data_IF_801986307138
#
_entry.id   IF_801986307138
#
_cell.length_a   1.000
_cell.length_b   1.000
_cell.length_c   1.000
_cell.angle_alpha   90.00
_cell.angle_beta   90.00
_cell.angle_gamma   90.00
#
_symmetry.space_group_name_H-M   'P 1'
#
loop_
_entity.id
_entity.type
_entity.pdbx_description
1 polymer ?
#
# COMPACT_ATOMS: atom_id res chain seq x y z
N UNK A 1 -27.21 -15.88 1.15
CA UNK A 1 -26.98 -14.48 1.57
C UNK A 1 -26.75 -13.39 0.88
N UNK A 2 -26.76 -12.23 0.91
CA UNK A 2 -26.40 -11.15 -0.23
C UNK A 2 -24.90 -11.31 -0.07
N UNK A 3 -24.70 -10.90 -1.22
CA UNK A 3 -22.99 -10.62 -1.85
C UNK A 3 -22.96 -9.35 -1.00
N UNK A 4 -21.59 -9.29 -0.14
CA UNK A 4 -21.10 -8.30 0.50
C UNK A 4 -20.44 -7.33 0.08
N UNK A 5 -19.95 -8.06 -1.72
CA UNK A 5 -19.23 -7.20 -2.42
C UNK A 5 -17.66 -7.35 -2.21
N UNK A 6 -17.03 -5.99 -3.20
CA UNK A 6 -15.87 -5.86 -3.23
C UNK A 6 -15.59 -4.23 -2.00
N UNK A 7 -14.31 -4.11 -1.94
CA UNK A 7 -13.99 -2.36 -1.45
C UNK A 7 -12.92 -1.97 -2.12
N UNK A 8 -12.67 -1.12 -3.07
CA UNK A 8 -11.36 -0.42 -3.52
C UNK A 8 -10.87 0.66 -3.03
N UNK A 9 -9.37 0.35 -3.22
CA UNK A 9 -9.02 0.85 -2.08
C UNK A 9 -7.51 1.94 -3.04
N UNK A 10 -7.86 2.86 -3.50
CA UNK A 10 -6.77 3.88 -4.22
C UNK A 10 -5.81 4.06 -3.18
N UNK A 11 -4.19 3.63 -3.33
CA UNK A 11 -2.68 3.66 -2.84
C UNK A 11 -1.92 4.59 -3.44
N UNK A 12 -1.82 5.69 -2.78
CA UNK A 12 -0.80 6.60 -2.85
C UNK A 12 0.36 6.62 -1.99
N UNK A 13 1.70 6.85 -2.22
CA UNK A 13 2.60 7.42 -0.90
C UNK A 13 3.86 8.47 -1.64
N UNK A 14 4.28 8.36 -0.76
CA UNK A 14 5.81 9.56 -0.97
C UNK A 14 5.57 10.65 -2.26
N UNK A 15 4.73 11.48 -2.12
CA UNK A 15 4.04 12.63 -3.54
C UNK A 15 5.62 13.26 -3.30
N UNK A 16 6.19 13.80 -2.12
CA UNK A 16 7.02 14.81 -2.35
C UNK A 16 6.66 16.04 -2.99
N UNK A 17 5.56 16.35 -2.87
CA UNK A 17 5.34 17.73 -3.80
C UNK A 17 5.78 19.04 -3.85
N UNK A 18 6.44 19.27 -4.61
CA UNK A 18 6.86 20.38 -5.19
C UNK A 18 6.12 21.65 -5.64
N UNK A 19 7.06 23.06 -5.32
CA UNK A 19 5.48 24.49 -5.49
C UNK A 19 6.46 25.44 -6.79
N UNK A 20 7.65 24.37 -6.94
CA UNK A 20 8.07 25.28 -8.07
C UNK A 20 9.28 24.06 -9.03
N UNK A 21 9.97 24.47 -10.05
CA UNK A 21 10.83 23.41 -10.69
C UNK A 21 12.08 23.87 -10.18
N UNK A 22 12.72 24.11 -8.95
CA UNK A 22 13.87 24.29 -8.42
C UNK A 22 14.86 23.89 -8.41
N UNK A 23 14.17 22.85 -8.30
CA UNK A 23 15.42 21.49 -7.35
C UNK A 23 14.49 20.14 -8.41
N UNK A 24 14.85 19.24 -8.88
CA UNK A 24 14.60 18.23 -9.94
C UNK A 24 14.63 16.89 -8.39
N UNK A 25 13.55 17.26 -7.53
CA UNK A 25 13.48 15.52 -6.66
C UNK A 25 12.13 14.88 -6.81
N UNK A 26 11.30 15.81 -7.55
CA UNK A 26 9.90 15.71 -7.65
C UNK A 26 9.62 15.81 -8.98
N UNK A 27 8.16 14.61 -9.66
CA UNK A 27 7.84 15.29 -10.61
C UNK A 27 6.29 16.03 -10.11
N UNK A 28 5.66 15.85 -9.01
CA UNK A 28 4.27 16.55 -8.74
C UNK A 28 4.33 18.08 -8.38
N UNK A 29 4.61 18.86 -9.23
CA UNK A 29 4.90 20.18 -9.05
C UNK A 29 3.39 20.89 -9.23
N UNK A 30 2.81 21.40 -7.88
CA UNK A 30 1.86 22.26 -8.04
C UNK A 30 1.83 23.75 -7.54
N UNK A 31 1.83 24.75 -9.00
CA UNK A 31 2.28 26.14 -8.18
C UNK A 31 1.27 26.96 -8.26
N UNK A 32 1.05 27.51 -7.19
CA UNK A 32 -0.38 28.14 -6.43
C UNK A 32 -1.49 27.79 -6.56
N UNK A 33 -1.62 26.52 -6.37
CA UNK A 33 -2.43 25.78 -6.23
C UNK A 33 -3.15 24.65 -7.39
N UNK A 34 -2.45 24.90 -8.13
CA UNK A 34 -2.67 24.33 -9.60
C UNK A 34 -1.98 23.34 -10.16
N UNK A 35 -3.05 22.33 -10.50
CA UNK A 35 -2.21 21.21 -10.86
C UNK A 35 -1.82 21.11 -12.18
N UNK A 36 -0.23 20.68 -11.86
CA UNK A 36 0.36 20.51 -13.48
C UNK A 36 0.05 19.13 -14.09
N UNK A 37 0.86 19.01 -15.23
CA UNK A 37 0.30 17.80 -15.63
C UNK A 37 0.16 16.78 -15.45
N UNK A 38 1.92 16.64 -14.79
CA UNK A 38 1.96 14.93 -13.79
C UNK A 38 0.63 15.14 -13.13
N UNK A 39 -0.11 15.50 -12.21
CA UNK A 39 -1.19 16.11 -11.44
C UNK A 39 -2.35 15.43 -12.01
N UNK A 40 -2.89 16.17 -13.42
CA UNK A 40 -3.78 15.98 -13.89
C UNK A 40 -3.58 14.41 -15.01
N UNK A 41 -2.39 14.10 -15.18
CA UNK A 41 -1.97 12.58 -15.93
C UNK A 41 -2.50 11.86 -14.78
N UNK A 42 -2.31 11.99 -13.54
CA UNK A 42 -2.50 10.98 -13.06
C UNK A 42 -4.17 10.87 -12.51
N UNK A 43 -4.61 12.13 -12.06
CA UNK A 43 -6.37 12.14 -11.85
C UNK A 43 -6.86 11.74 -12.87
N UNK A 44 -6.73 11.98 -14.37
CA UNK A 44 -7.29 11.51 -15.78
C UNK A 44 -7.24 9.86 -15.69
N UNK A 45 -6.08 9.49 -15.31
CA UNK A 45 -5.90 8.00 -15.91
C UNK A 45 -6.61 7.13 -14.59
N UNK A 46 -6.63 7.59 -13.16
CA UNK A 46 -7.38 6.97 -12.26
C UNK A 46 -8.81 7.51 -12.75
N UNK A 47 -9.23 8.18 -13.12
CA UNK A 47 -10.54 8.10 -13.72
C UNK A 47 -11.13 7.73 -14.49
N UNK A 48 -9.87 6.94 -15.73
CA UNK A 48 -10.25 6.13 -16.71
C UNK A 48 -10.26 4.60 -16.83
N UNK A 49 -9.31 4.21 -15.42
CA UNK A 49 -9.17 2.99 -15.36
C UNK A 49 -10.34 1.91 -14.28
N UNK A 50 -10.79 3.24 -13.76
CA UNK A 50 -12.09 2.77 -12.81
C UNK A 50 -13.69 2.99 -13.33
N UNK A 51 -13.81 1.65 -13.66
CA UNK A 51 -15.15 1.49 -13.70
C UNK A 51 -16.41 1.44 -12.28
N UNK A 52 -16.29 0.85 -11.53
CA UNK A 52 -16.37 1.73 -10.21
C UNK A 52 -16.04 2.24 -9.65
N UNK A 53 -17.22 2.87 -8.68
CA UNK A 53 -16.19 4.09 -7.64
C UNK A 53 -15.26 3.25 -6.48
N UNK A 54 -14.28 4.44 -6.16
CA UNK A 54 -12.94 4.37 -5.17
C UNK A 54 -13.89 4.15 -3.69
N UNK A 55 -13.94 3.51 -3.03
CA UNK A 55 -14.29 3.55 -1.64
C UNK A 55 -13.45 4.12 -0.55
N UNK A 56 -12.13 4.60 -0.97
CA UNK A 56 -11.16 4.82 -0.22
C UNK A 56 -9.61 5.37 -0.88
N UNK A 57 -9.28 6.54 -0.87
CA UNK A 57 -8.00 6.61 -0.90
C UNK A 57 -7.27 6.48 1.07
N UNK A 58 -5.55 6.48 0.71
CA UNK A 58 -5.51 5.88 1.25
C UNK A 58 -3.97 6.50 0.74
N UNK A 59 -3.26 7.54 1.78
CA UNK A 59 -1.78 8.43 1.24
C UNK A 59 -0.87 7.74 2.71
N UNK A 60 -0.15 7.14 2.21
CA UNK A 60 1.03 6.93 3.50
C UNK A 60 2.20 7.40 3.95
N UNK A 61 2.25 8.62 3.84
CA UNK A 61 2.62 9.97 3.54
C UNK A 61 3.67 10.62 2.96
N UNK A 62 4.54 11.38 3.46
CA UNK A 62 5.83 12.24 2.45
C UNK A 62 4.76 12.99 1.14
N UNK A 63 3.95 13.81 1.98
CA UNK A 63 3.00 14.61 0.71
C UNK A 63 4.03 15.80 0.72
N UNK A 64 4.87 16.31 1.48
CA UNK A 64 5.78 17.13 1.27
C UNK A 64 6.84 16.64 0.88
N UNK A 65 7.76 17.94 0.62
CA UNK A 65 9.57 17.54 0.41
C UNK A 65 10.07 18.41 1.51
N UNK A 66 11.02 18.10 2.26
CA UNK A 66 11.57 18.21 3.49
C UNK A 66 10.85 19.70 4.23
N UNK A 67 9.72 18.88 4.82
CA UNK A 67 8.99 19.41 5.43
C UNK A 67 8.32 21.01 5.32
N UNK A 68 8.99 21.20 4.27
CA UNK A 68 8.22 22.29 3.10
C UNK A 68 7.20 22.91 3.54
N UNK A 69 6.36 24.03 4.42
CA UNK A 69 4.94 23.99 4.72
C UNK A 69 4.12 23.95 3.18
N UNK A 70 4.71 25.01 1.96
CA UNK A 70 3.97 25.43 0.91
C UNK A 70 3.69 24.18 0.17
N UNK A 71 4.99 23.00 0.27
CA UNK A 71 4.79 21.78 -0.60
C UNK A 71 4.06 21.09 -0.03
N UNK A 72 3.48 20.95 1.19
CA UNK A 72 2.63 20.25 2.07
C UNK A 72 1.08 20.56 1.69
N UNK A 73 1.19 21.95 1.47
CA UNK A 73 -0.24 22.60 1.48
C UNK A 73 -0.56 22.54 -0.09
N UNK A 74 0.16 22.74 -0.61
CA UNK A 74 0.19 21.81 -2.24
C UNK A 74 -0.35 20.44 -2.21
N UNK A 75 0.53 19.54 -1.80
CA UNK A 75 0.27 18.25 -1.81
C UNK A 75 -0.99 17.72 -1.02
N UNK A 76 -1.61 18.22 -0.15
CA UNK A 76 -2.68 18.83 0.55
C UNK A 76 -4.02 18.78 -0.58
N UNK A 77 -3.80 20.00 -0.90
CA UNK A 77 -4.32 20.54 -2.02
C UNK A 77 -4.74 19.58 -2.87
N UNK A 78 -3.58 18.70 -3.94
CA UNK A 78 -3.87 17.68 -5.15
C UNK A 78 -4.80 16.16 -4.20
N UNK A 79 -4.10 16.28 -2.83
CA UNK A 79 -4.97 14.51 -2.36
C UNK A 79 -6.70 15.12 -2.24
N UNK A 80 -6.92 16.51 -1.69
CA UNK A 80 -7.96 16.88 -2.10
C UNK A 80 -9.01 16.72 -3.57
N UNK A 81 -8.31 17.01 -4.76
CA UNK A 81 -8.64 17.50 -5.74
C UNK A 81 -8.42 16.15 -6.52
N UNK A 82 -7.79 15.03 -5.99
CA UNK A 82 -8.00 13.44 -6.68
C UNK A 82 -9.17 12.99 -5.67
N UNK A 83 -9.55 13.21 -4.62
CA UNK A 83 -10.25 12.99 -3.78
C UNK A 83 -12.11 12.91 -4.36
N UNK A 84 -12.30 14.86 -4.54
CA UNK A 84 -12.87 15.51 -5.35
C UNK A 84 -13.44 14.38 -7.26
N UNK A 85 -12.72 14.34 -8.03
CA UNK A 85 -12.46 13.93 -8.90
C UNK A 85 -12.55 12.16 -9.31
N UNK A 86 -12.28 11.87 -8.32
CA UNK A 86 -12.55 10.05 -7.86
C UNK A 86 -13.91 9.83 -7.45
N UNK A 87 -14.91 10.68 -7.58
CA UNK A 87 -16.17 10.54 -6.92
C UNK A 87 -15.82 10.71 -4.77
N UNK A 88 -15.24 11.51 -4.63
CA UNK A 88 -15.00 11.98 -3.03
C UNK A 88 -15.19 10.97 -2.36
N UNK A 89 -14.09 9.27 -2.57
CA UNK A 89 -13.94 8.76 -1.70
C UNK A 89 -13.44 8.67 -0.11
N UNK A 90 -13.64 8.16 0.90
CA UNK A 90 -12.88 8.19 2.04
C UNK A 90 -11.33 8.43 2.29
N UNK A 91 -10.92 9.66 2.47
CA UNK A 91 -9.41 10.25 2.64
C UNK A 91 -8.64 9.82 3.75
N UNK A 92 -7.70 8.59 3.83
CA UNK A 92 -6.86 8.56 4.69
C UNK A 92 -5.67 8.86 4.68
N UNK A 93 -5.15 9.74 5.45
CA UNK A 93 -3.90 10.30 5.36
C UNK A 93 -2.90 9.76 6.81
N UNK A 94 -1.60 9.65 6.56
CA UNK A 94 -0.65 9.81 8.00
C UNK A 94 0.34 10.74 7.18
N UNK A 95 1.34 11.41 8.11
CA UNK A 95 2.43 12.09 7.78
C UNK A 95 3.59 11.27 7.75
N UNK A 96 4.43 11.22 6.99
CA UNK A 96 5.87 10.76 6.62
C UNK A 96 6.71 11.90 7.62
N UNK A 97 8.20 11.11 7.15
CA UNK A 97 9.41 11.97 7.53
C UNK A 97 9.77 13.55 7.20
N UNK A 98 9.37 13.38 5.65
CA UNK A 98 9.51 14.72 4.72
C UNK A 98 8.39 15.87 4.84
N UNK A 99 7.18 15.38 6.17
CA UNK A 99 6.12 16.41 6.35
C UNK A 99 6.91 16.95 7.51
N UNK A 100 7.47 16.09 8.29
CA UNK A 100 8.26 16.74 9.50
C UNK A 100 9.34 17.04 9.05
N UNK A 101 10.09 17.59 10.47
CA UNK A 101 11.70 17.63 10.45
C UNK A 101 12.94 16.66 10.38
N UNK A 102 12.76 16.27 8.80
CA UNK A 102 13.75 15.34 8.71
C UNK A 102 14.98 16.03 8.01
N UNK A 103 15.71 17.32 8.33
CA UNK A 103 16.42 18.39 7.80
C UNK A 103 16.86 18.99 9.02
N UNK A 104 18.25 19.40 9.74
CA UNK A 104 18.20 20.00 10.38
C UNK A 104 18.44 21.57 9.92
N UNK A 105 18.03 21.35 8.50
CA UNK A 105 17.77 23.24 8.19
C UNK A 105 16.59 24.30 8.74
N UNK A 106 16.56 24.62 9.51
CA UNK A 106 15.89 25.55 10.10
C UNK A 106 15.54 26.96 8.91
N UNK A 107 16.06 27.17 8.22
CA UNK A 107 15.91 28.74 7.58
C UNK A 107 14.84 28.31 6.11
N UNK A 108 14.97 27.06 5.73
CA UNK A 108 14.24 26.54 4.61
C UNK A 108 12.44 26.18 5.56
N UNK A 109 12.59 25.25 6.41
CA UNK A 109 11.25 24.31 6.66
C UNK A 109 10.80 24.75 7.69
N UNK A 110 10.56 26.47 7.96
CA UNK A 110 10.10 26.97 9.46
C UNK A 110 10.31 26.92 10.23
N UNK A 111 9.60 26.89 11.66
CA UNK A 111 9.87 26.41 12.98
C UNK A 111 9.93 25.24 13.28
N UNK A 112 8.32 25.10 13.37
CA UNK A 112 8.22 23.79 13.49
C UNK A 112 7.38 23.25 12.39
N UNK A 113 7.63 22.24 11.46
CA UNK A 113 6.69 21.32 10.27
C UNK A 113 5.36 21.25 10.77
N UNK A 114 5.62 20.34 11.98
CA UNK A 114 4.38 19.22 12.89
C UNK A 114 3.33 20.82 13.52
N UNK A 115 4.33 21.98 13.53
CA UNK A 115 3.02 22.69 13.75
C UNK A 115 2.06 23.49 12.69
N UNK A 116 2.59 23.54 11.50
CA UNK A 116 2.35 23.84 10.35
C UNK A 116 1.52 22.33 10.00
N UNK A 117 1.68 21.29 10.03
CA UNK A 117 0.56 20.25 9.77
C UNK A 117 -0.52 19.95 10.98
N UNK A 118 -0.38 20.61 11.81
CA UNK A 118 -1.34 20.56 13.08
C UNK A 118 -2.13 21.76 12.96
N UNK A 119 -2.60 23.23 11.92
CA UNK A 119 -2.95 24.20 11.68
C UNK A 119 -3.06 24.39 10.49
N UNK A 120 -2.86 23.12 9.40
CA UNK A 120 -2.94 23.60 7.87
C UNK A 120 -4.65 23.24 7.80
N UNK A 121 -4.99 23.85 6.91
CA UNK A 121 -6.86 24.54 6.37
C UNK A 121 -6.47 23.69 4.89
N UNK A 122 -7.60 23.07 4.45
CA UNK A 122 -8.18 22.19 5.48
C UNK A 122 -7.52 21.13 6.42
N UNK A 123 -8.09 20.94 7.75
CA UNK A 123 -7.49 20.17 8.69
C UNK A 123 -7.07 19.08 8.28
N UNK A 124 -6.42 18.72 8.86
CA UNK A 124 -4.91 17.02 8.51
C UNK A 124 -4.99 16.42 9.90
N UNK A 125 -4.89 15.21 10.04
CA UNK A 125 -4.96 13.93 9.06
C UNK A 125 -6.64 14.08 8.84
N UNK A 126 -7.18 14.44 9.88
CA UNK A 126 -9.00 14.15 9.59
C UNK A 126 -9.56 15.49 9.25
N UNK A 127 -10.80 15.07 9.50
CA UNK A 127 -11.80 16.57 9.66
C UNK A 127 -12.51 17.05 10.62
N UNK A 128 -11.95 16.18 11.65
CA UNK A 128 -12.83 15.73 13.21
C UNK A 128 -11.84 16.62 13.49
N UNK A 129 -12.10 17.92 14.62
CA UNK A 129 -11.20 18.14 15.54
C UNK A 129 -10.41 18.02 16.57
N UNK A 130 -11.91 17.02 17.09
CA UNK A 130 -11.46 15.72 18.43
C UNK A 130 -10.64 14.85 18.12
N UNK A 131 -10.89 13.90 16.84
CA UNK A 131 -9.96 12.90 16.05
C UNK A 131 -8.06 13.54 16.05
N UNK A 132 -8.03 14.66 15.51
CA UNK A 132 -6.95 15.14 15.29
C UNK A 132 -6.11 15.75 16.54
N UNK A 133 -6.90 15.85 17.32
CA UNK A 133 -6.24 16.60 18.68
C UNK A 133 -5.94 15.55 19.20
N UNK A 134 -6.50 13.90 19.57
CA UNK A 134 -6.20 12.49 20.10
C UNK A 134 -5.02 12.52 19.37
N UNK A 135 -4.95 12.09 17.52
CA UNK A 135 -4.05 11.93 16.86
C UNK A 135 -3.00 12.54 16.80
N UNK A 136 -3.02 14.01 17.38
CA UNK A 136 -1.69 14.73 17.12
C UNK A 136 -0.93 14.76 19.09
N UNK A 137 -2.13 14.10 19.93
CA UNK A 137 -1.63 14.21 21.05
C UNK A 137 -0.69 12.70 21.32
N UNK A 138 -1.24 11.84 21.03
CA UNK A 138 -1.01 10.53 21.28
C UNK A 138 -0.42 9.66 19.57
N UNK A 139 -0.30 10.49 18.72
CA UNK A 139 0.54 9.52 17.61
C UNK A 139 -0.15 8.74 16.96
N UNK A 140 -1.28 8.21 17.43
CA UNK A 140 -2.17 7.54 16.22
C UNK A 140 -3.92 7.87 16.50
N UNK A 141 -4.90 7.40 15.92
CA UNK A 141 -5.88 7.28 15.83
C UNK A 141 -6.62 6.36 15.20
N UNK A 142 -7.70 6.32 15.68
CA UNK A 142 -8.65 4.71 15.08
C UNK A 142 -9.97 5.52 13.97
N UNK A 143 -10.16 5.46 12.86
CA UNK A 143 -10.95 6.06 11.95
C UNK A 143 -11.65 4.88 10.99
N UNK A 144 -13.16 4.89 11.26
CA UNK A 144 -14.14 4.50 10.57
C UNK A 144 -15.36 4.59 11.77
N UNK A 145 -16.95 4.34 10.92
CA UNK A 145 -17.71 4.23 11.65
C UNK A 145 -18.67 3.10 10.41
N UNK A 146 -18.21 2.43 9.49
CA UNK A 146 -18.43 1.54 8.97
C UNK A 146 -18.66 -0.19 9.31
N UNK A 147 -19.44 -0.50 9.14
CA UNK A 147 -19.68 -2.26 10.03
C UNK A 147 -18.40 -3.18 9.23
N UNK A 148 -17.84 -2.47 8.18
CA UNK A 148 -16.86 -3.57 6.90
C UNK A 148 -15.17 -3.30 7.66
N UNK A 149 -14.80 -2.66 8.08
CA UNK A 149 -13.43 -2.30 8.43
C UNK A 149 -13.03 -1.02 9.28
N UNK A 150 -11.93 -1.48 9.82
CA UNK A 150 -11.59 -0.77 10.72
C UNK A 150 -10.23 -0.25 10.49
N UNK A 151 -9.90 1.49 10.75
CA UNK A 151 -8.56 2.03 10.08
C UNK A 151 -7.94 2.32 11.22
N UNK A 152 -6.63 2.31 11.69
CA UNK A 152 -5.58 2.55 12.44
C UNK A 152 -5.03 3.54 11.43
N UNK A 153 -4.61 4.51 11.95
CA UNK A 153 -3.31 5.51 11.55
C UNK A 153 -2.75 5.80 12.46
N UNK A 154 -1.30 5.65 12.14
CA UNK A 154 0.03 6.33 13.16
C UNK A 154 1.18 6.82 12.32
N UNK A 155 1.36 8.02 13.29
CA UNK A 155 2.43 8.98 12.84
C UNK A 155 3.93 8.47 13.59
N UNK A 156 4.22 7.52 12.66
CA UNK A 156 5.46 7.08 12.15
C UNK A 156 6.92 7.90 13.01
N UNK A 157 5.99 9.51 12.23
CA UNK A 157 7.52 10.26 12.21
C UNK A 157 7.26 11.39 13.37
N UNK A 158 6.76 11.05 14.54
CA UNK A 158 5.84 11.76 15.29
C UNK A 158 7.46 12.82 16.33
N UNK A 159 8.60 11.27 16.41
CA UNK A 159 9.60 11.51 16.75
C UNK A 159 10.39 12.38 16.71
N UNK A 160 10.72 12.74 14.63
CA UNK A 160 11.55 13.48 14.02
C UNK A 160 11.79 14.72 14.27
N UNK A 161 13.26 15.31 14.48
CA UNK A 161 13.19 16.40 15.20
C UNK A 161 13.87 16.18 16.55
N UNK A 162 14.03 14.56 17.20
CA UNK A 162 14.94 14.55 18.29
C UNK A 162 15.80 13.57 18.17
N UNK A 163 17.36 14.05 18.42
CA UNK A 163 18.37 13.03 18.46
C UNK A 163 18.68 12.35 16.99
N UNK A 164 18.48 11.19 16.54
CA UNK A 164 18.48 10.11 15.48
C UNK A 164 17.61 9.95 14.51
N UNK A 165 16.14 10.07 15.29
CA UNK A 165 14.97 9.50 14.69
C UNK A 165 14.41 9.86 13.20
N UNK A 166 15.23 10.85 12.62
CA UNK A 166 15.27 11.43 11.15
C UNK A 166 15.69 10.40 10.51
N UNK A 167 16.21 9.01 10.94
CA UNK A 167 16.15 8.14 9.98
C UNK A 167 15.67 6.95 9.76
N UNK A 168 14.85 6.73 11.09
CA UNK A 168 13.66 5.07 11.11
C UNK A 168 12.62 5.55 11.77
N UNK A 169 12.47 6.69 12.32
CA UNK A 169 11.06 6.75 12.98
C UNK A 169 10.69 5.51 14.20
N UNK A 170 10.03 5.94 14.92
CA UNK A 170 9.46 5.34 16.39
C UNK A 170 7.99 5.22 16.30
N UNK A 171 7.52 3.76 16.69
CA UNK A 171 6.64 3.62 17.70
C UNK A 171 6.99 3.51 19.03
N UNK A 172 6.63 4.16 20.21
CA UNK A 172 7.01 3.43 21.20
C UNK A 172 6.41 2.47 22.04
N UNK A 173 6.59 1.54 22.78
CA UNK A 173 5.52 0.25 22.99
C UNK A 173 4.90 0.64 24.36
N UNK A 174 4.61 1.72 24.75
CA UNK A 174 3.61 2.21 25.46
C UNK A 174 2.44 2.90 24.68
N UNK A 175 2.98 3.30 23.68
CA UNK A 175 1.81 3.51 22.27
C UNK A 175 1.39 2.68 21.76
N UNK A 176 1.88 1.35 21.47
CA UNK A 176 1.81 0.13 21.24
C UNK A 176 0.32 -0.49 22.48
N UNK A 177 0.58 -0.50 23.49
CA UNK A 177 0.10 -0.85 24.62
C UNK A 177 -1.07 -0.47 24.86
N UNK A 178 -1.81 1.14 24.76
CA UNK A 178 -2.29 1.68 24.37
C UNK A 178 -3.13 1.32 23.29
N UNK A 179 -2.62 1.28 21.94
CA UNK A 179 -3.48 0.81 20.73
C UNK A 179 -4.04 -0.76 21.21
N UNK A 180 -3.55 -1.29 21.99
CA UNK A 180 -3.70 -2.86 22.16
C UNK A 180 -4.89 -2.61 23.30
N UNK A 181 -4.85 -2.19 24.26
CA UNK A 181 -6.21 -2.01 25.05
C UNK A 181 -7.17 -1.11 24.42
N UNK A 182 -7.18 -0.28 23.61
CA UNK A 182 -8.25 0.08 22.70
C UNK A 182 -8.75 -1.32 22.24
N UNK A 183 -8.04 -1.68 21.11
CA UNK A 183 -8.66 -2.75 19.96
C UNK A 183 -9.47 -3.86 20.67
N UNK A 184 -9.01 -4.53 21.82
CA UNK A 184 -9.63 -4.79 22.64
C UNK A 184 -10.87 -4.57 23.61
N UNK A 185 -11.12 -3.28 23.61
CA UNK A 185 -12.06 -3.28 24.29
C UNK A 185 -13.34 -3.08 23.80
N UNK A 186 -14.42 -2.62 24.26
CA UNK A 186 -15.67 -2.54 23.64
C UNK A 186 -15.97 -1.31 22.69
N UNK A 187 -15.37 0.09 22.89
CA UNK A 187 -15.35 0.92 21.48
C UNK A 187 -14.93 0.72 20.65
N UNK A 188 -14.05 -0.54 20.69
CA UNK A 188 -13.87 -0.93 18.49
C UNK A 188 -14.39 -1.93 18.08
N UNK A 189 -14.77 -1.75 16.90
CA UNK A 189 -15.66 -2.73 16.19
C UNK A 189 -15.43 -3.97 16.05
N UNK A 190 -15.55 -5.25 16.65
CA UNK A 190 -15.58 -6.17 16.77
C UNK A 190 -16.37 -6.97 15.93
N UNK A 191 -17.08 -5.88 14.82
CA UNK A 191 -17.52 -6.71 13.67
C UNK A 191 -16.51 -6.45 12.52
N UNK A 192 -16.38 -5.95 12.11
CA UNK A 192 -15.31 -5.40 10.87
C UNK A 192 -14.56 -6.80 10.27
N UNK A 193 -14.74 -6.84 9.28
CA UNK A 193 -14.64 -7.53 8.38
C UNK A 193 -12.56 -7.93 8.45
N UNK A 194 -12.23 -6.73 8.26
CA UNK A 194 -10.70 -6.49 8.58
C UNK A 194 -9.89 -5.45 8.70
N UNK A 195 -9.06 -5.54 9.23
CA UNK A 195 -8.26 -3.75 9.79
C UNK A 195 -7.64 -3.30 8.84
N UNK A 196 -6.61 -1.78 8.95
CA UNK A 196 -6.09 -1.34 7.87
C UNK A 196 -5.45 -0.21 8.85
N UNK A 197 -4.03 -1.04 8.96
CA UNK A 197 -2.89 0.27 9.31
C UNK A 197 -2.31 0.82 8.50
N UNK A 198 -2.30 2.18 8.54
CA UNK A 198 -1.66 3.50 7.87
C UNK A 198 -0.57 3.56 8.96
N UNK A 199 0.90 3.62 8.20
CA UNK A 199 1.72 4.45 8.80
C UNK A 199 2.86 4.57 7.64
N UNK A 200 3.61 5.83 8.10
CA UNK A 200 4.65 5.82 6.99
C UNK A 200 6.35 4.78 6.50
N UNK A 201 6.93 5.12 7.91
CA UNK A 201 8.27 4.22 7.69
C UNK A 201 7.67 2.25 7.78
N UNK A 202 8.48 1.77 7.22
CA UNK A 202 7.81 0.60 7.31
C UNK A 202 8.30 -0.70 8.65
N UNK A 203 6.97 -1.30 8.92
CA UNK A 203 7.33 -2.01 10.32
C UNK A 203 7.99 -3.26 10.59
N UNK A 204 8.57 -3.44 9.45
CA UNK A 204 9.26 -4.91 9.15
C UNK A 204 10.47 -4.72 8.83
N UNK A 205 12.03 -5.05 8.97
CA UNK A 205 13.29 -4.42 8.05
C UNK A 205 12.62 -5.25 6.39
N UNK A 206 13.65 -4.06 5.75
CA UNK A 206 13.74 -4.84 4.12
C UNK A 206 14.85 -4.92 3.52
N UNK A 207 15.70 -5.35 4.33
CA UNK A 207 17.62 -5.66 4.13
C UNK A 207 17.19 -6.27 2.45
N UNK A 208 17.03 -6.58 1.51
CA UNK A 208 17.27 -7.32 0.65
C UNK A 208 17.05 -6.18 -0.73
N UNK A 209 16.66 -4.91 -0.27
CA UNK A 209 15.83 -3.45 -1.19
C UNK A 209 17.80 -3.21 -1.74
N UNK A 210 18.09 -2.01 -0.77
CA UNK A 210 19.16 -1.26 -0.72
C UNK A 210 20.32 -0.79 0.19
N UNK A 211 20.23 -2.18 1.03
CA UNK A 211 21.34 -1.86 1.90
C UNK A 211 21.51 -3.18 2.63
N UNK A 212 22.95 -3.39 2.99
CA UNK A 212 22.99 -4.78 3.60
C UNK A 212 22.72 -5.31 4.92
N UNK A 213 21.77 -3.58 5.71
CA UNK A 213 21.25 -4.19 7.01
C UNK A 213 20.62 -2.37 7.19
N UNK A 214 19.41 -2.80 7.25
CA UNK A 214 17.88 -1.57 6.98
C UNK A 214 17.77 -0.75 8.64
N UNK A 215 18.40 0.73 8.55
CA UNK A 215 18.63 1.12 9.28
C UNK A 215 17.29 2.26 9.21
N UNK A 216 16.01 2.03 8.44
CA UNK A 216 15.03 3.09 8.20
C UNK A 216 14.28 2.37 8.68
N UNK A 217 14.19 1.32 9.03
CA UNK A 217 12.65 0.39 9.89
C UNK A 217 12.40 1.35 10.62
N UNK A 218 10.96 0.95 11.14
CA UNK A 218 10.54 1.48 12.51
C UNK A 218 10.80 1.29 14.06
N UNK A 219 11.28 1.73 14.73
CA UNK A 219 11.82 1.25 15.82
C UNK A 219 10.39 0.77 16.59
N UNK A 220 10.22 -0.23 17.32
CA UNK A 220 8.74 -0.69 17.66
C UNK A 220 7.85 -1.50 16.88
N UNK A 221 7.85 -1.45 14.92
CA UNK A 221 7.21 -2.44 14.41
C UNK A 221 7.27 -3.57 14.51
N UNK A 222 7.70 -4.42 14.73
CA UNK A 222 8.09 -5.95 14.88
C UNK A 222 7.28 -6.11 16.33
N UNK A 223 7.22 -5.44 17.28
CA UNK A 223 6.69 -5.88 18.27
C UNK A 223 5.01 -5.12 18.07
N UNK A 224 4.62 -3.87 17.64
CA UNK A 224 3.10 -3.96 17.08
C UNK A 224 2.31 -5.00 16.21
N UNK A 225 3.36 -5.30 15.15
CA UNK A 225 2.50 -6.12 14.45
C UNK A 225 2.62 -7.79 15.11
N UNK A 226 3.44 -8.01 16.05
CA UNK A 226 3.02 -9.37 16.69
C UNK A 226 1.92 -8.88 17.82
N UNK A 227 1.83 -7.79 18.63
CA UNK A 227 0.56 -7.50 19.45
C UNK A 227 -0.41 -7.18 19.29
N UNK A 228 -0.21 -6.77 17.80
CA UNK A 228 -1.80 -6.92 16.60
C UNK A 228 -2.26 -8.48 16.32
N UNK A 229 -1.19 -9.11 16.25
CA UNK A 229 -1.58 -10.55 15.32
C UNK A 229 -2.23 -11.32 17.12
N UNK A 230 -1.53 -11.09 17.89
CA UNK A 230 -1.93 -11.52 19.66
C UNK A 230 -3.04 -11.56 19.66
N UNK A 231 -3.55 -9.57 19.51
CA UNK A 231 -5.05 -9.25 19.56
C UNK A 231 -6.36 -10.10 19.24
N UNK A 232 -5.95 -11.15 18.27
CA UNK A 232 -6.94 -11.77 17.44
C UNK A 232 -8.17 -11.00 17.07
N UNK A 233 -8.06 -9.65 16.62
CA UNK A 233 -9.46 -9.05 16.21
C UNK A 233 -9.56 -8.58 14.99
N UNK A 234 -9.28 -9.81 13.84
CA UNK A 234 -9.22 -10.13 12.38
C UNK A 234 -8.16 -9.62 11.62
N UNK A 235 -7.85 -10.13 10.12
CA UNK A 235 -7.43 -9.95 9.69
C UNK A 235 -6.87 -7.85 9.26
N UNK A 236 -5.64 -8.04 8.96
CA UNK A 236 -4.68 -7.03 8.96
C UNK A 236 -4.30 -6.40 7.60
N UNK A 237 -4.73 -5.49 6.96
CA UNK A 237 -3.77 -4.76 5.97
C UNK A 237 -3.18 -3.85 6.33
N UNK A 238 -1.90 -4.14 6.24
CA UNK A 238 -0.76 -3.13 6.86
C UNK A 238 -0.37 -1.95 5.32
N UNK A 239 -0.41 -0.94 5.49
CA UNK A 239 0.22 0.35 4.19
C UNK A 239 1.57 1.19 4.54
N UNK A 240 2.43 1.29 3.63
CA UNK A 240 3.34 2.04 4.66
C UNK A 240 3.83 2.43 3.00
N UNK A 241 4.88 3.15 3.54
CA UNK A 241 5.77 4.10 2.60
C UNK A 241 7.06 4.39 2.42
N UNK A 242 7.51 5.13 2.62
CA UNK A 242 8.95 5.85 2.82
C UNK A 242 10.26 4.55 1.97
N UNK A 243 10.04 3.28 1.75
CA UNK A 243 11.35 2.85 1.11
C UNK A 243 11.23 3.05 -0.62
N UNK A 244 10.17 3.67 -0.94
CA UNK A 244 9.73 4.06 -2.37
C UNK A 244 9.65 2.84 -3.53
N UNK A 245 9.80 1.76 -2.52
CA UNK A 245 10.28 0.12 -3.05
C UNK A 245 8.62 -0.51 -2.96
N UNK A 246 8.04 -0.85 -4.07
CA UNK A 246 6.68 -1.64 -4.07
C UNK A 246 6.72 -3.20 -4.37
N UNK A 247 6.76 -3.90 -2.92
CA UNK A 247 5.89 -4.95 -2.72
C UNK A 247 4.85 -5.35 -1.58
N UNK A 248 4.27 -6.67 -2.28
CA UNK A 248 3.20 -7.20 -1.67
C UNK A 248 3.40 -8.20 -0.95
N UNK A 249 3.54 -8.27 0.03
CA UNK A 249 3.91 -9.67 1.07
C UNK A 249 3.18 -9.79 2.52
N UNK A 250 3.39 -11.38 2.89
CA UNK A 250 2.70 -11.42 4.48
C UNK A 250 3.88 -10.95 5.51
N UNK A 251 3.29 -9.85 6.38
CA UNK A 251 3.97 -10.39 7.35
C UNK A 251 4.22 -11.53 8.37
N UNK A 252 4.91 -11.49 9.69
CA UNK A 252 5.06 -12.83 10.61
C UNK A 252 3.61 -12.62 11.34
N UNK A 253 3.39 -14.07 11.43
CA UNK A 253 2.13 -14.67 12.00
C UNK A 253 2.27 -15.85 13.33
N UNK A 254 1.80 -15.37 14.26
CA UNK A 254 1.51 -16.72 15.52
C UNK A 254 0.56 -17.08 15.08
N UNK A 255 -0.85 -16.40 14.98
CA UNK A 255 -2.41 -16.69 15.13
C UNK A 255 -2.81 -17.78 14.10
N UNK A 256 -1.85 -17.55 13.03
CA UNK A 256 -2.10 -18.16 11.33
C UNK A 256 -2.69 -17.24 10.64
N UNK A 257 -3.38 -16.08 10.70
CA UNK A 257 -3.41 -15.00 10.13
C UNK A 257 -2.44 -13.93 9.82
N UNK A 258 -1.52 -14.06 8.90
CA UNK A 258 -0.42 -13.06 8.11
C UNK A 258 -0.85 -12.11 8.09
N UNK A 259 -0.26 -10.50 8.32
CA UNK A 259 -1.18 -9.39 8.43
C UNK A 259 -0.60 -9.31 6.50
N UNK A 260 -1.31 -8.77 5.72
CA UNK A 260 -0.98 -8.83 4.26
C UNK A 260 0.05 -7.19 4.40
N UNK A 261 0.79 -7.07 4.37
CA UNK A 261 1.77 -5.62 4.06
C UNK A 261 1.95 -5.20 2.54
N UNK A 262 1.65 -4.69 2.17
CA UNK A 262 1.94 -3.11 1.23
C UNK A 262 3.17 -2.27 1.40
N UNK A 263 4.11 -2.45 0.40
CA UNK A 263 5.07 -1.32 0.61
C UNK A 263 4.91 -0.55 -0.61
N UNK A 264 4.23 0.72 -0.21
CA UNK A 264 3.96 1.69 -1.36
C UNK A 264 5.76 2.14 -1.98
N UNK A 265 5.66 2.01 -3.32
CA UNK A 265 6.36 3.09 -4.26
C UNK A 265 5.88 4.38 -4.01
N UNK A 266 7.11 5.23 -4.44
CA UNK A 266 6.64 6.48 -4.41
C UNK A 266 5.62 7.33 -5.49
N UNK A 267 4.74 8.04 -5.79
CA UNK A 267 3.85 7.91 -7.06
C UNK A 267 5.07 9.68 -7.63
N UNK A 268 5.68 9.92 -6.97
CA UNK A 268 6.14 11.48 -7.74
C UNK A 268 7.85 11.54 -7.70
N UNK A 269 8.19 10.85 -6.51
CA UNK A 269 9.35 11.01 -6.16
C UNK A 269 10.81 10.95 -7.24
N UNK A 270 11.91 11.63 -7.47
CA UNK A 270 13.08 11.23 -8.55
C UNK A 270 13.68 9.93 -7.61
N UNK A 271 13.30 8.88 -8.08
CA UNK A 271 14.36 7.70 -7.81
C UNK A 271 15.86 7.90 -7.19
N UNK A 272 16.58 7.27 -6.48
CA UNK A 272 17.46 7.29 -6.50
C UNK A 272 18.52 5.71 -7.06
N UNK A 273 19.89 5.89 -7.34
CA UNK A 273 20.71 5.09 -8.19
C UNK A 273 20.08 3.51 -7.58
N UNK A 274 20.05 3.47 -6.54
CA UNK A 274 20.49 2.02 -6.18
C UNK A 274 18.57 1.50 -6.33
N UNK A 275 17.87 2.51 -6.70
CA UNK A 275 16.61 1.80 -6.82
C UNK A 275 15.67 2.20 -8.28
N UNK A 276 16.24 3.30 -9.06
CA UNK A 276 15.94 3.20 -9.69
C UNK A 276 15.24 2.52 -11.40
N UNK A 277 16.35 1.69 -11.20
CA UNK A 277 16.13 0.53 -11.99
C UNK A 277 15.64 -0.73 -11.57
N UNK A 278 15.15 -0.62 -10.35
CA UNK A 278 14.35 -1.52 -9.24
C UNK A 278 12.95 -1.37 -9.63
N UNK A 279 12.77 -0.22 -9.06
CA UNK A 279 10.98 0.21 -9.19
C UNK A 279 11.14 2.02 -9.91
N UNK A 280 9.46 1.49 -9.98
CA UNK A 280 9.00 3.19 -10.94
C UNK A 280 8.17 3.70 -9.93
N UNK A 281 7.84 4.94 -10.45
CA UNK A 281 6.39 5.46 -10.07
C UNK A 281 5.84 5.27 -9.85
N UNK A 282 4.63 4.90 -8.71
CA UNK A 282 3.49 4.08 -8.79
C UNK A 282 2.65 4.07 -7.88
N UNK A 283 1.08 3.97 -8.47
CA UNK A 283 -0.03 3.77 -7.75
C UNK A 283 -0.22 2.36 -7.58
N UNK A 284 -1.68 2.27 -6.72
CA UNK A 284 -2.58 0.97 -6.60
C UNK A 284 -3.96 0.75 -6.38
N UNK A 285 -4.40 0.51 -6.99
CA UNK A 285 -5.79 -0.31 -6.72
C UNK A 285 -5.81 -1.31 -6.39
N UNK A 286 -6.28 -1.66 -4.58
CA UNK A 286 -6.57 -2.69 -4.55
C UNK A 286 -8.27 -3.17 -4.26
N UNK A 287 -8.09 -4.13 -4.51
CA UNK A 287 -9.67 -4.97 -4.55
C UNK A 287 -10.08 -6.08 -3.33
N UNK A 288 -10.73 -5.32 -1.96
CA UNK A 288 -10.58 -6.63 -0.96
C UNK A 288 -11.75 -7.32 -1.14
N UNK A 289 -12.33 -8.81 -1.25
CA UNK A 289 -13.31 -9.42 -1.81
C UNK A 289 -14.17 -9.68 -0.24
N UNK A 290 -15.17 -8.78 0.12
CA UNK A 290 -15.29 -9.33 1.28
C UNK A 290 -16.24 -10.64 1.54
N UNK A 291 -16.63 -11.23 0.63
CA UNK A 291 -17.27 -12.50 0.81
C UNK A 291 -16.26 -13.45 1.18
N UNK A 292 -14.90 -13.38 0.22
CA UNK A 292 -13.91 -14.64 0.15
C UNK A 292 -13.11 -13.76 1.59
N UNK A 293 -12.99 -13.32 1.86
CA UNK A 293 -12.38 -12.33 3.35
C UNK A 293 -12.98 -12.78 4.53
N UNK A 294 -14.39 -12.67 4.79
CA UNK A 294 -14.94 -13.54 5.66
C UNK A 294 -15.48 -15.51 5.83
N UNK A 295 -15.64 -15.84 4.55
CA UNK A 295 -15.31 -17.02 4.49
C UNK A 295 -14.10 -17.64 4.83
N UNK A 296 -13.01 -17.24 4.74
CA UNK A 296 -11.53 -17.71 4.75
C UNK A 296 -11.24 -16.96 6.19
N UNK A 297 -12.03 -16.28 7.07
CA UNK A 297 -11.51 -15.65 8.35
C UNK A 297 -9.80 -14.82 7.74
N UNK A 298 -9.81 -14.45 6.77
CA UNK A 298 -8.31 -13.39 6.40
C UNK A 298 -8.40 -12.91 5.07
N UNK A 299 -7.82 -11.65 5.08
CA UNK A 299 -7.76 -10.97 4.26
C UNK A 299 -7.53 -11.46 2.40
N UNK A 300 -8.21 -11.22 1.81
CA UNK A 300 -8.66 -11.94 -0.14
C UNK A 300 -9.03 -10.91 -0.32
N UNK A 301 -8.20 -11.11 -1.71
CA UNK A 301 -8.43 -10.04 -2.75
C UNK A 301 -7.45 -9.58 -3.61
N UNK A 302 -7.25 -8.42 -4.74
CA UNK A 302 -6.58 -8.26 -5.65
C UNK A 302 -5.95 -7.43 -5.38
N UNK A 303 -4.65 -6.70 -6.74
CA UNK A 303 -4.29 -5.36 -6.69
C UNK A 303 -3.62 -5.51 -8.09
N UNK A 304 -3.78 -4.06 -8.87
CA UNK A 304 -3.81 -3.64 -9.68
C UNK A 304 -3.03 -2.47 -9.68
N UNK A 305 -1.38 -2.74 -9.57
CA UNK A 305 -0.03 -2.03 -10.16
C UNK A 305 -0.77 -0.91 -11.00
N UNK A 306 0.14 0.74 -10.90
CA UNK A 306 -0.09 1.40 -12.56
C UNK A 306 1.35 2.20 -11.82
N UNK A 307 1.98 2.45 -13.43
CA UNK A 307 3.41 2.71 -12.96
C UNK A 307 3.27 4.35 -14.10
N UNK A 308 4.17 5.12 -13.64
CA UNK A 308 4.53 6.17 -14.58
C UNK A 308 6.07 6.45 -15.35
N UNK A 309 5.97 6.07 -16.47
CA UNK A 309 7.13 6.20 -17.42
C UNK A 309 7.31 7.79 -18.46
N UNK A 310 8.53 7.76 -18.58
CA UNK A 310 8.96 9.28 -19.52
C UNK A 310 8.05 8.94 -21.04
N UNK A 311 8.23 7.64 -21.63
CA UNK A 311 7.62 7.14 -22.98
C UNK A 311 5.57 7.27 -22.91
N UNK A 312 5.11 6.70 -21.84
CA UNK A 312 4.28 6.45 -21.72
C UNK A 312 3.11 6.98 -20.68
N UNK A 313 3.78 7.77 -20.24
CA UNK A 313 2.59 8.01 -18.95
C UNK A 313 2.10 7.21 -17.85
N UNK A 314 1.11 7.36 -17.25
CA UNK A 314 0.44 6.46 -16.71
C UNK A 314 0.07 5.44 -17.43
N UNK A 315 0.26 3.87 -16.79
CA UNK A 315 0.18 2.65 -17.41
C UNK A 315 0.12 1.27 -16.55
N UNK A 316 -0.66 0.54 -17.21
CA UNK A 316 -0.56 -0.60 -16.00
C UNK A 316 1.21 -1.05 -16.13
N UNK A 317 1.45 -1.54 -14.96
CA UNK A 317 3.08 -1.82 -14.31
C UNK A 317 3.87 -2.96 -15.36
N UNK A 318 4.74 -2.75 -15.75
CA UNK A 318 5.96 -3.85 -16.45
C UNK A 318 6.91 -4.30 -15.26
N UNK A 319 7.14 -3.58 -13.89
CA UNK A 319 8.15 -3.64 -13.10
C UNK A 319 7.59 -5.63 -12.63
N UNK A 320 9.22 -6.16 -13.08
CA UNK A 320 8.86 -7.24 -12.45
C UNK A 320 8.93 -7.11 -10.65
N UNK A 321 9.12 -6.43 -9.93
CA UNK A 321 8.91 -6.19 -8.67
C UNK A 321 7.48 -6.08 -8.17
N UNK A 322 6.34 -5.37 -8.26
CA UNK A 322 5.38 -5.58 -8.28
C UNK A 322 4.33 -5.35 -9.31
N UNK A 323 4.34 -6.39 -10.19
CA UNK A 323 3.60 -6.15 -11.84
C UNK A 323 1.91 -5.90 -11.70
N UNK A 324 2.09 -5.45 -12.94
CA UNK A 324 0.66 -4.84 -13.03
C UNK A 324 -0.94 -5.72 -11.99
N UNK A 325 -1.02 -7.09 -12.17
CA UNK A 325 -1.88 -7.60 -11.51
C UNK A 325 -1.30 -8.44 -10.67
N UNK A 326 -1.59 -8.96 -9.09
CA UNK A 326 -1.73 -9.97 -8.43
C UNK A 326 -2.77 -10.30 -7.54
N UNK A 327 -3.12 -10.87 -6.58
CA UNK A 327 -3.78 -10.89 -5.21
C UNK A 327 -2.81 -11.21 -4.29
N UNK A 328 -3.78 -11.38 -3.38
CA UNK A 328 -3.56 -11.87 -1.70
C UNK A 328 -4.90 -12.76 -1.05
N UNK A 329 -4.62 -13.70 0.08
CA UNK A 329 -5.46 -14.48 0.51
C UNK A 329 -5.68 -15.79 0.06
N UNK A 330 -4.97 -16.41 -0.56
CA UNK A 330 -4.99 -17.54 -1.32
C UNK A 330 -4.92 -18.83 -0.49
N UNK A 331 -6.07 -19.96 -0.34
CA UNK A 331 -5.85 -20.70 0.74
C UNK A 331 -5.10 -22.07 0.47
N UNK A 332 -4.94 -22.16 -1.15
CA UNK A 332 -4.03 -23.35 -1.77
C UNK A 332 -2.83 -22.64 -1.67
N UNK A 333 -1.58 -23.34 -1.39
CA UNK A 333 -0.08 -23.02 -1.34
C UNK A 333 0.18 -23.46 -2.72
N UNK A 334 1.44 -22.71 -3.25
CA UNK A 334 2.20 -22.52 -4.65
C UNK A 334 1.92 -24.18 -5.24
N UNK A 335 2.29 -25.41 -3.97
CA UNK A 335 2.84 -26.79 -4.39
C UNK A 335 1.38 -27.36 -4.58
N UNK A 336 0.04 -27.31 -4.29
CA UNK A 336 -1.06 -27.96 -4.21
C UNK A 336 -1.68 -27.22 -5.12
N UNK A 337 -1.34 -25.33 -5.84
CA UNK A 337 -2.06 -25.31 -7.00
C UNK A 337 -1.29 -25.81 -8.18
N UNK A 338 0.27 -26.18 -7.98
CA UNK A 338 0.86 -27.04 -9.22
C UNK A 338 0.35 -28.39 -9.36
N UNK A 339 0.26 -29.43 -8.47
CA UNK A 339 -0.74 -30.95 -8.27
C UNK A 339 -1.76 -30.80 -8.88
N UNK A 340 -2.82 -29.80 -8.75
CA UNK A 340 -4.01 -29.23 -9.34
C UNK A 340 -3.99 -29.08 -10.74
N UNK A 341 -3.17 -28.12 -10.86
CA UNK A 341 -2.91 -27.86 -12.68
C UNK A 341 -2.36 -29.17 -13.46
N UNK A 342 -1.21 -29.87 -12.46
CA UNK A 342 -0.62 -31.00 -13.40
C UNK A 342 -2.07 -31.59 -13.65
N UNK A 343 -3.05 -32.43 -12.23
CA UNK A 343 -3.65 -33.21 -12.66
C UNK A 343 -4.76 -32.86 -13.73
N UNK A 344 -4.84 -31.63 -13.66
CA UNK A 344 -6.10 -30.62 -15.05
C UNK A 344 -5.39 -31.33 -16.76
N UNK A 345 -4.45 -30.57 -16.64
CA UNK A 345 -3.66 -31.04 -17.89
C UNK A 345 -3.66 -32.47 -18.00
N UNK A 346 -3.59 -33.09 -17.40
CA UNK A 346 -3.36 -34.71 -17.38
C UNK A 346 -4.73 -35.75 -18.01
N UNK A 347 -5.74 -34.72 -17.58
CA UNK A 347 -6.90 -35.32 -17.28
C UNK A 347 -7.83 -34.61 -18.86
N UNK A 348 -7.17 -33.06 -19.32
CA UNK A 348 -7.81 -32.51 -20.56
C UNK A 348 -7.27 -33.01 -21.64
N UNK A 349 -5.82 -33.42 -21.43
CA UNK A 349 -5.10 -33.31 -23.08
C UNK A 349 -3.61 -32.83 -22.51
N UNK A 350 -2.83 -33.12 -23.64
CA UNK A 350 -1.51 -32.66 -23.85
C UNK A 350 -1.16 -30.86 -23.86
N UNK A 351 -2.50 -29.92 -23.57
CA UNK A 351 -2.76 -28.89 -24.19
C UNK A 351 -3.88 -28.23 -24.10
N UNK A 352 -3.93 -27.12 -23.22
CA UNK A 352 -4.87 -26.59 -22.79
C UNK A 352 -5.27 -25.05 -23.19
N UNK A 353 -6.53 -24.52 -23.91
CA UNK A 353 -6.47 -23.40 -24.21
C UNK A 353 -7.37 -22.75 -24.60
N UNK A 354 -7.95 -21.49 -24.83
CA UNK A 354 -9.26 -20.66 -24.47
C UNK A 354 -10.45 -20.90 -22.96
N UNK A 355 -11.34 -21.00 -23.08
CA UNK A 355 -12.26 -21.11 -21.83
C UNK A 355 -11.99 -22.22 -20.64
N UNK A 356 -10.95 -23.44 -21.18
CA UNK A 356 -10.27 -23.81 -20.21
C UNK A 356 -9.12 -23.94 -19.35
N UNK A 357 -8.37 -22.91 -19.50
CA UNK A 357 -7.63 -22.11 -18.86
C UNK A 357 -7.87 -20.97 -17.80
N UNK A 358 -9.19 -20.50 -17.70
CA UNK A 358 -9.85 -19.67 -16.85
C UNK A 358 -9.98 -20.73 -15.30
N UNK A 359 -9.83 -22.15 -15.32
CA UNK A 359 -10.13 -22.98 -13.90
C UNK A 359 -8.87 -22.65 -13.52
N UNK A 360 -7.03 -22.47 -14.47
CA UNK A 360 -6.16 -22.36 -13.94
C UNK A 360 -6.08 -21.02 -13.30
N UNK A 361 -6.59 -19.59 -14.59
CA UNK A 361 -6.83 -18.11 -13.85
C UNK A 361 -7.39 -17.98 -12.69
N UNK A 362 -8.28 -18.73 -12.17
CA UNK A 362 -8.93 -18.41 -10.98
C UNK A 362 -8.27 -19.08 -10.22
N UNK A 363 -7.66 -20.31 -10.31
CA UNK A 363 -6.92 -20.91 -9.04
C UNK A 363 -5.52 -20.13 -8.64
N UNK A 364 -5.26 -19.35 -9.75
CA UNK A 364 -3.90 -18.19 -9.28
C UNK A 364 -4.40 -16.91 -8.75
N UNK A 365 -5.87 -16.73 -9.44
CA UNK A 365 -6.33 -15.74 -8.85
C UNK A 365 -5.56 -14.65 -7.94
N UNK A 366 -5.76 -15.10 -6.34
CA UNK A 366 -5.68 -14.68 -5.24
C UNK A 366 -3.90 -14.73 -4.74
N UNK A 367 -3.00 -15.51 -5.81
CA UNK A 367 -1.59 -15.68 -5.64
C UNK A 367 -0.98 -14.13 -5.56
N UNK A 368 -0.12 -13.63 -4.59
CA UNK A 368 1.05 -12.95 -4.31
C UNK A 368 1.90 -13.28 -5.47
N UNK A 369 2.45 -12.21 -5.68
CA UNK A 369 3.67 -12.42 -7.06
C UNK A 369 4.58 -13.64 -6.38
N UNK A 370 5.23 -13.58 -5.53
CA UNK A 370 6.16 -15.04 -4.96
C UNK A 370 5.89 -16.24 -5.19
N UNK A 371 4.20 -16.01 -4.39
CA UNK A 371 3.24 -17.48 -4.74
C UNK A 371 3.28 -18.24 -6.18
N UNK A 372 2.99 -16.97 -7.09
CA UNK A 372 2.34 -17.21 -8.44
C UNK A 372 4.21 -17.54 -9.27
N UNK A 373 4.81 -16.92 -8.77
CA UNK A 373 6.83 -17.27 -9.34
C UNK A 373 6.99 -18.85 -8.66
N UNK A 374 6.44 -18.92 -7.64
CA UNK A 374 6.64 -20.34 -6.74
C UNK A 374 5.65 -21.26 -7.36
N UNK A 375 4.60 -21.27 -8.09
CA UNK A 375 4.22 -22.18 -9.05
C UNK A 375 4.35 -22.27 -10.34
N UNK A 376 4.65 -21.10 -10.98
CA UNK A 376 5.47 -21.48 -12.45
C UNK A 376 6.14 -22.47 -12.21
N UNK A 377 7.31 -22.24 -11.04
CA UNK A 377 9.06 -22.69 -10.95
C UNK A 377 8.64 -24.10 -10.77
N UNK A 378 7.12 -24.76 -9.75
CA UNK A 378 6.92 -26.46 -9.54
C UNK A 378 6.30 -26.82 -10.65
N UNK A 379 5.43 -26.12 -11.49
CA UNK A 379 4.82 -26.43 -12.80
C UNK A 379 6.23 -26.66 -13.88
N UNK A 380 7.14 -26.03 -13.58
CA UNK A 380 8.48 -26.31 -14.53
C UNK A 380 9.33 -27.44 -14.23
N UNK A 381 9.19 -27.64 -13.24
CA UNK A 381 9.77 -28.78 -12.75
C UNK A 381 8.99 -30.09 -13.02
N UNK A 382 7.59 -30.05 -12.96
CA UNK A 382 6.50 -31.05 -13.83
C UNK A 382 6.71 -31.03 -15.19
N UNK A 383 7.18 -30.33 -15.61
CA UNK A 383 7.06 -30.60 -17.00
C UNK A 383 6.15 -29.72 -17.70
N UNK A 384 5.69 -29.17 -17.26
CA UNK A 384 4.63 -28.35 -17.32
C UNK A 384 4.79 -26.36 -17.86
N UNK A 385 4.41 -25.99 -18.93
CA UNK A 385 4.52 -24.79 -19.27
C UNK A 385 3.03 -24.48 -18.98
N UNK A 386 3.41 -22.62 -18.71
CA UNK A 386 2.40 -21.61 -18.99
C UNK A 386 2.75 -21.03 -19.62
N UNK A 387 2.07 -20.29 -20.55
CA UNK A 387 2.09 -19.55 -21.38
C UNK A 387 1.20 -18.08 -20.74
N UNK A 388 1.93 -17.02 -20.48
CA UNK A 388 1.25 -15.73 -19.80
C UNK A 388 1.64 -14.93 -20.45
N UNK A 389 1.16 -13.51 -20.33
CA UNK A 389 1.28 -12.07 -20.25
C UNK A 389 2.41 -11.63 -18.65
N UNK A 390 2.80 -10.54 -18.93
CA UNK A 390 3.08 -9.51 -17.87
C UNK A 390 2.22 -9.11 -16.73
N UNK A 391 0.78 -9.54 -17.24
CA UNK A 391 -0.62 -9.11 -16.56
C UNK A 391 -0.87 -11.01 -15.88
N UNK A 392 -0.19 -11.51 -16.31
CA UNK A 392 -0.63 -12.77 -15.64
C UNK A 392 -1.66 -13.61 -16.49
N UNK A 393 -2.52 -13.13 -17.63
CA UNK A 393 -3.21 -13.36 -18.58
C UNK A 393 -2.30 -14.94 -19.15
N UNK A 394 -3.26 -15.99 -18.81
CA UNK A 394 -2.68 -16.94 -18.99
C UNK A 394 -3.50 -17.55 -20.82
N UNK A 395 -2.62 -17.60 -21.75
CA UNK A 395 -3.43 -18.05 -22.81
C UNK A 395 -3.46 -19.63 -23.19
N UNK A 396 -2.76 -20.62 -22.65
CA UNK A 396 -2.28 -21.26 -22.41
C UNK A 396 -1.18 -22.00 -21.51
N UNK A 397 -1.66 -23.76 -21.69
CA UNK A 397 -1.06 -24.49 -20.54
C UNK A 397 -1.07 -26.06 -20.86
N UNK A 398 0.23 -26.68 -21.36
CA UNK A 398 0.24 -27.91 -21.25
C UNK A 398 2.06 -28.62 -21.23
N UNK A 399 2.51 -29.55 -21.73
CA UNK A 399 3.42 -29.87 -21.79
C UNK A 399 5.26 -29.85 -22.79
N UNK A 400 5.46 -29.32 -21.77
CA UNK A 400 6.89 -28.69 -22.30
C UNK A 400 7.22 -29.21 -23.84
N UNK A 401 6.96 -30.34 -24.33
CA UNK A 401 8.04 -31.21 -25.10
C UNK A 401 6.93 -32.10 -25.84
N UNK A 402 5.25 -31.14 -26.45
CA UNK A 402 4.60 -31.57 -27.21
C UNK A 402 4.63 -30.14 -28.57
#
# INVERSE_FOLDING_TARGET
>A
MKKKGKIKILVVSDLHTQVDNTIDDSRLIIENLRLGEYAESLINYVSSINDDPIDLIVCSGDIANKGCEKSFEAGWFFLRELQEKTNNPHLICVPGNHDHQSRNDKTKCGFSPKHSLQFVSPAFPFRAHEMNTHFWAWNWAICNKNDKFNVLCINTSAYHGYGDEYKHGRLPIETTNQIIEHIQSDEFSKSALFNILVCHHHPEKMEYIDEDYDNESMEGGSYLLKMLDEADVGPWLVIHGHKHFATLRYGSSYSGTPPTILSAASVSAILYDKIDNLTSNQMYILEVDLDETENRGKLVGNFYCHEWTCLSGWQPSESDNLPHFGGFGSSITPKEAADMITDYVHKNGPFVEGDEVLYVSDLLRYFTPQEYKSTINKLDCAGISLVHDKNRNISQIGYKNV
#
